data_IF_996165199010
#
_entry.id   IF_996165199010
#
_cell.length_a   1.000
_cell.length_b   1.000
_cell.length_c   1.000
_cell.angle_alpha   90.00
_cell.angle_beta   90.00
_cell.angle_gamma   90.00
#
_symmetry.space_group_name_H-M   'P 1'
#
loop_
_entity.id
_entity.type
_entity.pdbx_description
1 polymer ?
#
# COMPACT_ATOMS: atom_id res chain seq x y z
N UNK A 1 -34.08 23.91 -45.71
CA UNK A 1 -34.40 23.55 -44.29
C UNK A 1 -33.04 23.11 -43.96
N UNK A 2 -32.12 23.27 -43.22
CA UNK A 2 -30.86 23.07 -42.41
C UNK A 2 -31.28 22.03 -41.28
N UNK A 3 -31.07 21.06 -40.93
CA UNK A 3 -31.18 21.22 -39.47
C UNK A 3 -30.11 21.00 -38.48
N UNK A 4 -29.75 21.56 -37.95
CA UNK A 4 -28.66 21.60 -36.89
C UNK A 4 -28.83 20.07 -36.68
N UNK A 5 -27.66 19.60 -36.40
CA UNK A 5 -27.51 18.27 -35.31
C UNK A 5 -27.06 19.09 -33.73
N UNK A 6 -27.50 18.90 -33.18
CA UNK A 6 -26.80 19.50 -32.14
C UNK A 6 -25.88 17.60 -31.05
N UNK A 7 -24.85 18.46 -31.50
CA UNK A 7 -24.10 17.58 -30.81
C UNK A 7 -23.70 17.18 -29.29
N UNK A 8 -24.69 16.32 -28.93
CA UNK A 8 -24.41 16.57 -27.32
C UNK A 8 -23.23 15.66 -26.73
N UNK A 9 -21.82 16.29 -26.44
CA UNK A 9 -20.69 15.75 -25.89
C UNK A 9 -21.05 15.41 -24.60
N UNK A 10 -21.29 14.22 -24.52
CA UNK A 10 -21.87 13.20 -23.10
C UNK A 10 -20.32 13.61 -22.63
N UNK A 11 -20.13 14.70 -21.64
CA UNK A 11 -18.92 14.46 -20.65
C UNK A 11 -19.03 13.60 -19.68
N UNK A 12 -18.35 12.28 -19.64
CA UNK A 12 -18.52 11.67 -18.97
C UNK A 12 -18.20 11.84 -17.42
N UNK A 13 -18.79 11.16 -16.42
CA UNK A 13 -18.32 12.22 -14.94
C UNK A 13 -16.93 11.70 -14.71
N UNK A 14 -16.51 12.69 -13.80
CA UNK A 14 -15.06 12.11 -13.32
C UNK A 14 -15.40 10.74 -12.98
N UNK A 15 -14.41 9.63 -13.83
CA UNK A 15 -14.38 8.51 -13.27
C UNK A 15 -13.93 8.80 -11.86
N UNK A 16 -14.72 8.53 -10.64
CA UNK A 16 -14.04 7.72 -9.12
C UNK A 16 -13.17 6.61 -9.62
N UNK A 17 -11.78 6.91 -9.42
CA UNK A 17 -10.45 6.51 -9.24
C UNK A 17 -11.07 5.08 -8.11
N UNK A 18 -11.26 4.03 -8.60
CA UNK A 18 -11.44 3.00 -7.65
C UNK A 18 -10.66 2.86 -7.40
N UNK A 19 -10.24 2.54 -5.76
CA UNK A 19 -9.06 1.95 -5.26
C UNK A 19 -8.66 0.26 -4.92
N UNK A 20 -9.40 -0.38 -5.50
CA UNK A 20 -9.42 -1.85 -5.99
C UNK A 20 -9.76 -1.93 -7.13
N UNK A 21 -9.61 -3.15 -7.86
CA UNK A 21 -9.76 -3.57 -9.26
C UNK A 21 -9.44 -5.38 -9.25
N UNK A 22 -10.65 -5.80 -9.76
CA UNK A 22 -10.77 -7.41 -9.78
C UNK A 22 -9.95 -7.55 -11.61
N UNK A 23 -9.25 -8.64 -10.53
CA UNK A 23 -8.65 -9.51 -12.23
C UNK A 23 -9.56 -10.42 -12.74
N UNK A 24 -10.04 -10.93 -13.33
CA UNK A 24 -10.54 -12.12 -13.40
C UNK A 24 -11.30 -12.48 -12.28
N UNK A 25 -11.58 -13.37 -11.75
CA UNK A 25 -11.75 -13.71 -10.77
C UNK A 25 -11.41 -13.98 -8.85
N UNK A 26 -10.15 -13.19 -9.37
CA UNK A 26 -8.97 -12.31 -8.64
C UNK A 26 -9.91 -10.89 -7.89
N UNK A 27 -10.42 -10.79 -6.37
CA UNK A 27 -10.89 -9.83 -6.14
C UNK A 27 -10.48 -9.30 -4.50
N UNK A 28 -9.68 -8.50 -4.59
CA UNK A 28 -9.01 -7.85 -3.24
C UNK A 28 -10.34 -7.61 -2.38
N UNK A 29 -9.98 -8.27 -1.30
CA UNK A 29 -10.69 -7.96 -0.04
C UNK A 29 -9.88 -7.28 0.82
N UNK A 30 -10.85 -6.05 1.19
CA UNK A 30 -10.45 -4.69 1.57
C UNK A 30 -11.34 -3.90 2.93
N UNK A 31 -12.37 -4.96 3.12
CA UNK A 31 -13.58 -4.13 3.74
C UNK A 31 -13.52 -4.38 5.33
N UNK A 32 -12.20 -4.70 5.66
CA UNK A 32 -12.30 -4.79 7.94
C UNK A 32 -10.49 -3.44 7.61
N UNK A 33 -10.29 -3.29 6.37
CA UNK A 33 -8.86 -1.70 6.58
C UNK A 33 -9.07 -0.76 7.40
N UNK A 34 -8.55 -0.14 7.69
CA UNK A 34 -8.88 1.27 8.82
C UNK A 34 -9.10 2.19 7.41
N UNK A 35 -8.25 1.93 6.58
CA UNK A 35 -7.87 3.22 5.41
C UNK A 35 -7.56 2.76 4.33
N UNK A 36 -8.17 2.97 3.43
CA UNK A 36 -7.79 2.57 1.96
C UNK A 36 -7.36 3.61 1.00
N UNK A 37 -6.00 4.30 0.53
CA UNK A 37 -6.15 5.65 0.09
C UNK A 37 -6.71 6.09 -1.21
N UNK A 38 -7.76 7.02 -1.58
CA UNK A 38 -8.08 7.25 -2.79
C UNK A 38 -6.90 7.34 -4.53
N UNK A 39 -6.09 7.29 -4.20
CA UNK A 39 -4.92 6.82 -5.22
C UNK A 39 -4.47 6.11 -5.34
N UNK A 40 -4.42 5.20 -3.94
CA UNK A 40 -4.21 3.52 -3.91
C UNK A 40 -4.22 3.32 -5.33
N UNK A 41 -3.99 1.76 -5.69
CA UNK A 41 -4.04 0.64 -6.44
C UNK A 41 -4.02 -0.50 -6.14
N UNK A 42 -5.28 -1.50 -5.55
CA UNK A 42 -5.21 -2.56 -4.65
C UNK A 42 -5.92 -3.36 -6.04
N UNK A 43 -4.96 -4.39 -6.51
CA UNK A 43 -5.09 -5.21 -7.93
C UNK A 43 -5.02 -7.01 -7.79
N UNK A 44 -6.23 -7.60 -8.19
CA UNK A 44 -6.36 -9.11 -7.68
C UNK A 44 -6.47 -9.54 -6.32
N UNK A 45 -5.90 -10.68 -6.41
CA UNK A 45 -5.99 -11.42 -5.26
C UNK A 45 -4.84 -10.81 -4.13
N UNK A 46 -5.54 -9.82 -3.18
CA UNK A 46 -5.14 -9.41 -2.29
C UNK A 46 -5.76 -9.10 -0.89
N UNK A 47 -5.45 -9.52 0.26
CA UNK A 47 -6.28 -9.77 1.41
C UNK A 47 -5.71 -8.13 2.62
N UNK A 48 -6.19 -7.45 3.23
CA UNK A 48 -6.34 -6.34 4.08
C UNK A 48 -7.11 -6.51 4.83
N UNK A 49 -6.46 -7.18 5.86
CA UNK A 49 -7.01 -7.34 7.30
C UNK A 49 -7.02 -6.14 8.51
N UNK A 50 -8.11 -6.63 9.31
CA UNK A 50 -8.73 -5.58 10.59
C UNK A 50 -7.46 -4.53 11.02
N UNK A 51 -8.13 -3.33 11.03
CA UNK A 51 -7.28 -2.01 11.16
C UNK A 51 -5.90 -1.65 10.48
N UNK A 52 -5.80 -2.36 9.42
CA UNK A 52 -4.71 -2.52 8.49
C UNK A 52 -4.67 -0.92 7.51
N UNK A 53 -4.04 -0.32 7.20
CA UNK A 53 -4.05 1.03 5.99
C UNK A 53 -2.97 0.94 5.02
N UNK A 54 -3.75 1.44 3.71
CA UNK A 54 -2.84 1.60 2.79
C UNK A 54 -2.84 3.26 2.27
N UNK A 55 -1.85 3.67 1.91
CA UNK A 55 -1.44 5.17 2.16
C UNK A 55 -1.68 5.50 0.23
N UNK A 56 -1.30 7.02 0.00
CA UNK A 56 -1.42 7.35 -1.00
C UNK A 56 -0.45 6.95 -2.12
N UNK A 57 -0.65 6.55 -2.88
CA UNK A 57 -0.73 5.82 -4.89
C UNK A 57 0.75 5.03 -4.62
N UNK A 58 0.13 4.11 -3.22
CA UNK A 58 0.39 2.77 -3.51
C UNK A 58 0.31 1.82 -4.24
N UNK A 59 0.86 0.68 -4.84
CA UNK A 59 0.10 0.02 -5.69
C UNK A 59 0.56 -1.67 -4.90
N UNK A 60 -0.18 -2.17 -5.21
CA UNK A 60 -0.39 -3.73 -4.72
C UNK A 60 -0.77 -4.29 -5.41
N UNK A 61 0.04 -5.36 -6.43
CA UNK A 61 -1.05 -6.20 -7.20
C UNK A 61 -0.41 -7.89 -7.10
N UNK A 62 -1.60 -8.22 -6.83
CA UNK A 62 -1.75 -10.00 -6.76
C UNK A 62 -2.42 -10.14 -7.69
N UNK A 63 -1.83 -10.53 -8.94
CA UNK A 63 -2.36 -11.02 -10.25
C UNK A 63 -1.68 -12.48 -10.26
N UNK A 64 -0.69 -12.81 -9.83
CA UNK A 64 -0.39 -14.32 -10.51
C UNK A 64 -0.15 -15.12 -9.04
N UNK A 65 0.11 -15.04 -7.91
CA UNK A 65 0.23 -14.89 -6.71
C UNK A 65 -0.58 -14.41 -5.62
N UNK A 66 -1.14 -14.37 -4.71
CA UNK A 66 -1.82 -13.65 -3.51
C UNK A 66 -0.76 -12.68 -2.61
N UNK A 67 -1.26 -11.84 -2.23
CA UNK A 67 -1.05 -10.44 -0.92
C UNK A 67 -1.93 -10.72 0.03
N UNK A 68 -1.38 -11.10 1.63
CA UNK A 68 -1.81 -10.84 2.62
C UNK A 68 -1.17 -9.75 3.42
N UNK A 69 -2.02 -8.63 4.06
CA UNK A 69 -1.74 -7.97 4.76
C UNK A 69 -2.15 -8.05 6.30
N UNK A 70 -1.56 -8.19 7.35
CA UNK A 70 -2.12 -8.26 8.42
C UNK A 70 -2.70 -7.04 9.19
N UNK A 71 -3.15 -7.60 10.53
CA UNK A 71 -3.94 -6.69 11.03
C UNK A 71 -3.26 -5.68 11.40
N UNK A 72 -3.53 -4.24 11.79
CA UNK A 72 -3.02 -3.38 12.63
C UNK A 72 -1.40 -2.22 11.58
N UNK A 73 -1.15 -3.30 10.38
CA UNK A 73 -0.17 -3.30 9.20
C UNK A 73 -0.32 -2.01 8.35
N UNK A 74 0.64 -0.77 8.41
CA UNK A 74 0.70 0.50 7.83
C UNK A 74 1.59 0.15 6.57
N UNK A 75 0.73 0.36 5.39
CA UNK A 75 2.11 0.47 3.88
C UNK A 75 1.56 1.94 3.38
N UNK A 76 2.96 2.55 3.20
CA UNK A 76 3.04 3.75 3.59
C UNK A 76 3.59 4.17 1.95
N UNK A 77 2.88 5.56 1.66
CA UNK A 77 2.89 6.44 0.52
C UNK A 77 3.75 6.08 -0.56
N UNK A 78 3.65 5.31 -2.19
CA UNK A 78 4.44 5.14 -2.74
C UNK A 78 4.80 3.94 -2.95
N UNK A 79 4.80 3.41 -1.75
CA UNK A 79 5.06 1.68 -1.81
C UNK A 79 4.39 0.55 -2.93
N UNK A 80 5.40 -0.12 -3.52
CA UNK A 80 5.09 -1.13 -4.06
C UNK A 80 4.81 -2.80 -3.68
N UNK A 81 4.01 -3.62 -4.09
CA UNK A 81 3.80 -4.80 -3.39
C UNK A 81 3.57 -5.71 -4.57
N UNK A 82 4.43 -6.38 -5.00
CA UNK A 82 3.97 -7.62 -5.69
C UNK A 82 4.26 -8.70 -5.23
N UNK A 83 4.10 -9.59 -6.18
CA UNK A 83 4.45 -11.07 -5.98
C UNK A 83 5.24 -11.99 -7.09
N UNK A 84 5.79 -12.89 -6.96
CA UNK A 84 6.81 -13.42 -8.49
C UNK A 84 5.85 -14.80 -8.92
N UNK A 85 6.20 -14.97 -10.33
CA UNK A 85 5.10 -15.70 -11.06
C UNK A 85 6.50 -17.23 -11.32
N UNK A 86 5.82 -18.08 -11.64
CA UNK A 86 6.47 -19.23 -12.30
C UNK A 86 6.34 -19.57 -13.88
N UNK A 87 5.68 -18.41 -14.40
CA UNK A 87 5.92 -18.06 -16.17
C UNK A 87 7.42 -17.52 -16.28
N UNK A 88 8.47 -17.08 -15.59
CA UNK A 88 9.51 -16.87 -16.08
C UNK A 88 10.99 -17.20 -14.97
N UNK A 89 10.31 -19.13 -15.04
CA UNK A 89 11.37 -19.80 -14.72
C UNK A 89 11.74 -20.16 -13.32
N UNK A 90 10.40 -19.58 -12.65
CA UNK A 90 10.55 -19.58 -11.05
C UNK A 90 10.59 -21.14 -10.39
N UNK A 91 10.68 -21.66 -8.95
CA UNK A 91 9.87 -22.67 -7.99
C UNK A 91 8.51 -22.65 -7.90
N UNK A 92 7.79 -22.12 -8.69
CA UNK A 92 6.48 -22.13 -7.92
C UNK A 92 6.00 -20.17 -8.05
N UNK A 93 4.27 -20.42 -8.06
CA UNK A 93 4.09 -18.72 -7.45
C UNK A 93 4.51 -18.19 -6.08
N UNK A 94 5.35 -17.70 -5.83
CA UNK A 94 5.82 -17.14 -4.80
C UNK A 94 4.52 -15.59 -3.80
N UNK A 95 3.69 -15.63 -2.84
CA UNK A 95 3.06 -15.06 -2.77
C UNK A 95 3.96 -13.88 -1.86
N UNK A 96 3.34 -12.44 -1.37
CA UNK A 96 3.63 -11.70 -0.82
C UNK A 96 3.14 -11.85 0.86
N UNK A 97 4.02 -12.42 1.69
CA UNK A 97 3.15 -12.48 3.39
C UNK A 97 3.48 -11.63 4.29
N UNK A 98 2.45 -10.49 4.33
CA UNK A 98 3.03 -9.23 5.92
C UNK A 98 2.30 -9.71 7.29
N UNK A 99 3.12 -10.11 8.12
CA UNK A 99 2.05 -10.14 9.02
C UNK A 99 1.39 -8.47 9.88
N UNK A 100 1.08 -9.00 11.04
CA UNK A 100 0.23 -7.39 11.83
C UNK A 100 1.31 -7.07 12.52
N UNK A 101 0.89 -5.91 12.92
CA UNK A 101 1.85 -4.69 13.18
C UNK A 101 2.78 -4.11 12.90
N UNK A 102 3.00 -4.43 11.13
CA UNK A 102 3.97 -4.17 10.37
C UNK A 102 4.30 -2.34 9.86
N UNK A 103 4.96 -2.35 9.86
CA UNK A 103 5.27 -0.76 9.29
C UNK A 103 6.09 -0.51 7.99
N UNK A 104 5.67 -0.59 6.75
CA UNK A 104 6.04 -0.52 5.71
C UNK A 104 6.32 0.86 5.41
N UNK A 105 7.65 1.39 5.63
CA UNK A 105 8.16 2.77 5.17
C UNK A 105 7.42 3.72 3.53
N UNK A 106 7.58 4.47 3.44
CA UNK A 106 6.87 5.36 1.96
C UNK A 106 7.97 4.76 1.08
N UNK A 107 7.66 4.85 -0.23
CA UNK A 107 8.43 4.22 -1.51
C UNK A 107 9.22 3.15 -1.28
N UNK A 108 8.74 1.83 -0.41
CA UNK A 108 9.34 1.09 -0.57
C UNK A 108 9.08 -0.59 -1.60
N UNK A 109 10.13 -0.80 -1.65
CA UNK A 109 9.07 -1.92 -2.95
C UNK A 109 9.34 -3.56 -2.41
N UNK A 110 8.50 -4.61 -2.25
CA UNK A 110 8.06 -5.63 -1.40
C UNK A 110 7.82 -6.65 -2.50
N UNK A 111 8.53 -7.67 -3.18
CA UNK A 111 8.63 -8.67 -4.14
C UNK A 111 8.45 -10.06 -3.61
N UNK A 112 7.56 -10.66 -3.59
CA UNK A 112 7.28 -12.21 -3.17
C UNK A 112 8.29 -12.31 -2.22
N UNK A 113 8.08 -11.94 -0.81
CA UNK A 113 8.66 -12.13 0.05
C UNK A 113 7.63 -12.23 1.84
N UNK A 114 8.15 -12.50 2.73
CA UNK A 114 7.78 -12.81 4.24
C UNK A 114 8.16 -11.38 4.83
N UNK A 115 7.14 -10.91 5.60
CA UNK A 115 7.08 -10.55 6.55
C UNK A 115 6.46 -10.83 8.48
N UNK A 116 7.21 -11.09 9.41
CA UNK A 116 6.51 -12.16 10.68
C UNK A 116 5.86 -10.08 11.38
N UNK A 117 5.33 -10.64 12.30
CA UNK A 117 4.69 -9.76 13.15
C UNK A 117 5.62 -8.86 13.89
N UNK A 118 5.01 -7.35 13.47
CA UNK A 118 6.37 -6.43 14.00
C UNK A 118 7.65 -6.01 13.34
N UNK A 119 7.30 -6.44 11.95
CA UNK A 119 8.80 -6.35 11.40
C UNK A 119 8.54 -4.53 11.08
N UNK A 120 9.66 -4.24 10.68
CA UNK A 120 10.10 -2.68 9.92
C UNK A 120 10.91 -2.55 8.30
N UNK A 121 9.98 -2.01 7.56
CA UNK A 121 10.29 -1.77 6.69
C UNK A 121 11.22 -0.47 6.61
N UNK A 122 12.19 -0.01 6.51
CA UNK A 122 12.45 1.40 6.04
C UNK A 122 11.99 1.68 4.87
N UNK A 123 11.85 3.45 5.00
CA UNK A 123 11.70 4.16 3.51
C UNK A 123 12.65 4.19 2.43
N UNK A 124 12.02 3.72 1.41
CA UNK A 124 12.66 3.61 0.25
C UNK A 124 13.84 2.12 -0.10
N UNK A 125 13.16 1.28 1.27
CA UNK A 125 13.78 0.07 1.10
C UNK A 125 13.56 -1.03 0.22
N UNK A 126 14.28 -2.27 -0.50
CA UNK A 126 13.75 -2.87 -1.39
C UNK A 126 13.99 -4.16 -0.94
N UNK A 127 12.94 -5.26 -0.59
CA UNK A 127 12.79 -6.79 -0.43
C UNK A 127 12.50 -7.63 -1.78
N UNK A 128 13.99 -8.39 -2.15
CA UNK A 128 13.78 -8.89 -3.67
C UNK A 128 12.76 -10.77 -2.91
N UNK A 129 12.43 -11.32 -3.93
CA UNK A 129 11.93 -12.54 -3.95
C UNK A 129 12.53 -13.59 -3.11
N UNK A 130 12.06 -14.81 -2.19
CA UNK A 130 12.19 -15.24 -1.71
C UNK A 130 12.99 -14.84 -0.38
N UNK A 131 12.75 -13.39 -0.09
CA UNK A 131 13.41 -12.36 1.25
C UNK A 131 12.23 -12.86 2.61
N UNK A 132 12.90 -12.98 3.74
CA UNK A 132 12.25 -13.04 5.03
C UNK A 132 12.63 -11.65 5.74
N UNK A 133 11.75 -11.04 6.42
CA UNK A 133 11.88 -10.62 8.10
C UNK A 133 11.37 -11.05 9.17
N UNK A 134 11.80 -11.75 9.77
CA UNK A 134 11.65 -12.63 11.15
C UNK A 134 10.36 -11.50 12.09
N UNK A 135 9.87 -12.35 13.00
CA UNK A 135 9.02 -11.00 13.41
C UNK A 135 10.22 -9.92 14.73
N UNK A 136 9.78 -9.02 14.36
CA UNK A 136 10.18 -7.89 14.96
C UNK A 136 11.51 -7.33 15.00
N UNK A 137 11.88 -8.18 13.11
CA UNK A 137 13.41 -7.64 12.38
C UNK A 137 12.98 -6.47 12.00
N UNK A 138 13.93 -5.46 11.80
CA UNK A 138 14.13 -4.66 11.42
C UNK A 138 15.21 -3.80 9.50
N UNK A 139 14.45 -3.63 8.48
CA UNK A 139 15.81 -3.44 7.34
C UNK A 139 15.18 -1.65 7.66
N UNK A 140 16.63 -1.31 7.17
CA UNK A 140 17.12 0.42 7.14
C UNK A 140 16.37 0.85 6.44
N UNK A 141 16.25 2.68 5.98
CA UNK A 141 16.12 2.93 4.95
C UNK A 141 16.70 2.90 3.90
N UNK A 142 16.34 2.58 3.05
CA UNK A 142 17.33 2.58 1.36
C UNK A 142 17.83 1.37 1.32
N UNK A 143 17.84 0.61 2.38
CA UNK A 143 18.63 -0.69 2.14
C UNK A 143 18.26 -1.75 0.95
N UNK A 144 18.80 -2.65 0.73
CA UNK A 144 18.43 -3.66 -0.96
C UNK A 144 18.89 -5.30 0.10
N UNK A 145 17.58 -5.81 0.65
CA UNK A 145 17.81 -7.14 0.83
C UNK A 145 18.13 -7.66 -0.15
N UNK A 146 18.56 -8.82 -0.48
CA UNK A 146 18.61 -9.59 -2.00
C UNK A 146 18.11 -10.96 -1.73
N UNK A 147 17.55 -11.30 -2.80
CA UNK A 147 17.46 -12.90 -3.20
C UNK A 147 17.65 -13.29 -2.17
N UNK A 148 16.33 -14.44 -1.58
CA UNK A 148 16.69 -15.56 -0.26
C UNK A 148 17.62 -15.21 1.33
N UNK A 149 17.54 -13.66 1.15
CA UNK A 149 18.18 -13.39 2.47
C UNK A 149 16.86 -13.21 3.62
N UNK A 150 17.73 -13.28 4.93
CA UNK A 150 16.55 -13.10 5.97
C UNK A 150 17.48 -12.56 7.23
N UNK A 151 16.65 -11.39 7.76
CA UNK A 151 16.56 -10.34 8.55
C UNK A 151 16.24 -10.91 9.87
N UNK A 152 17.02 -11.69 10.91
CA UNK A 152 16.75 -11.97 12.15
C UNK A 152 15.52 -11.39 12.81
N UNK A 153 15.10 -11.84 14.03
CA UNK A 153 14.09 -11.52 14.99
C UNK A 153 15.09 -10.32 16.01
N UNK A 154 14.49 -9.22 16.15
CA UNK A 154 15.50 -7.92 16.82
C UNK A 154 16.67 -7.83 16.08
N UNK A 155 16.70 -7.87 14.73
CA UNK A 155 17.99 -7.21 14.45
C UNK A 155 17.53 -6.46 13.14
N UNK A 156 18.76 -5.30 13.28
CA UNK A 156 18.93 -4.17 12.02
C UNK A 156 19.70 -4.61 10.93
N UNK A 157 19.18 -5.11 9.82
CA UNK A 157 19.93 -4.86 8.83
C UNK A 157 19.96 -3.96 8.14
N UNK A 158 21.10 -3.32 7.00
CA UNK A 158 20.90 -1.95 6.11
C UNK A 158 22.36 -2.03 5.00
N UNK A 159 22.38 -1.03 4.16
CA UNK A 159 23.23 -0.95 2.95
C UNK A 159 22.45 -1.60 1.80
N UNK A 160 23.10 -1.38 0.76
CA UNK A 160 23.07 -2.11 -0.76
C UNK A 160 24.07 -2.82 -1.28
N UNK A 161 24.58 -4.09 -0.94
CA UNK A 161 23.76 -5.22 -0.57
C UNK A 161 23.10 -4.73 0.83
N UNK A 162 21.94 -5.15 1.31
CA UNK A 162 21.91 -5.07 2.88
C UNK A 162 22.55 -6.47 3.60
N UNK A 163 23.11 -5.86 5.17
CA UNK A 163 23.97 -6.57 5.97
C UNK A 163 23.03 -6.45 7.23
N UNK A 164 23.96 -7.78 8.12
CA UNK A 164 23.58 -7.31 9.74
C UNK A 164 24.29 -6.10 9.87
N UNK A 165 23.74 -5.06 10.75
CA UNK A 165 24.71 -4.26 11.49
C UNK A 165 24.61 -3.98 12.68
N UNK A 166 23.23 -4.63 13.64
CA UNK A 166 23.86 -4.78 15.18
C UNK A 166 21.81 -5.49 15.37
N UNK A 167 22.12 -5.74 17.25
CA UNK A 167 20.97 -5.90 17.37
C UNK A 167 19.57 -4.70 17.56
N UNK A 168 19.05 -4.67 17.92
CA UNK A 168 17.81 -3.83 17.77
C UNK A 168 17.86 -3.18 19.63
N UNK A 169 18.13 -1.79 19.84
CA UNK A 169 18.11 -1.08 21.07
C UNK A 169 16.83 -1.52 21.65
N UNK A 170 16.55 -1.88 23.25
CA UNK A 170 15.11 -1.59 23.37
C UNK A 170 13.67 -0.63 22.93
N UNK A 171 14.47 0.84 22.85
CA UNK A 171 13.52 1.64 22.20
C UNK A 171 13.10 1.38 20.69
N UNK A 172 13.99 1.04 19.82
CA UNK A 172 13.81 1.06 18.88
C UNK A 172 12.66 -0.49 18.52
N UNK A 173 13.12 -1.63 19.46
CA UNK A 173 11.62 -2.32 19.53
C UNK A 173 10.28 -1.87 20.09
N UNK A 174 10.42 -1.09 20.75
CA UNK A 174 9.02 -0.55 21.39
C UNK A 174 9.02 0.40 20.18
N UNK A 175 9.80 1.21 19.76
CA UNK A 175 9.39 1.93 18.20
C UNK A 175 8.41 1.06 17.51
N UNK A 176 8.64 0.16 17.00
CA UNK A 176 8.01 -0.83 15.64
C UNK A 176 6.16 -0.72 16.30
N UNK A 177 6.25 -1.02 17.43
CA UNK A 177 4.71 -1.84 17.76
C UNK A 177 4.31 0.07 18.23
N UNK A 178 4.92 1.18 18.43
CA UNK A 178 4.29 2.32 18.52
C UNK A 178 3.88 3.12 17.40
N UNK A 179 4.91 2.55 16.05
CA UNK A 179 4.74 2.94 14.67
C UNK A 179 3.83 2.52 14.57
N UNK A 180 2.91 1.16 14.44
CA UNK A 180 2.34 0.60 13.92
C UNK A 180 0.40 0.87 14.87
N UNK A 181 0.75 0.84 16.09
CA UNK A 181 -0.61 1.54 16.55
C UNK A 181 -1.25 3.32 16.35
N UNK A 182 0.14 3.78 16.05
CA UNK A 182 0.03 5.37 16.05
C UNK A 182 -0.60 5.83 14.58
N UNK A 183 -0.63 4.61 13.05
CA UNK A 183 -1.01 4.94 11.80
C UNK A 183 -1.93 4.02 12.16
N UNK A 184 -3.08 3.54 13.04
CA UNK A 184 -4.33 3.35 12.92
C UNK A 184 -5.33 4.08 13.34
N UNK A 185 -4.66 5.31 14.55
CA UNK A 185 -4.62 6.60 15.04
C UNK A 185 -5.28 7.76 13.40
N UNK A 186 -4.12 7.49 12.72
CA UNK A 186 -3.58 8.11 11.17
C UNK A 186 -5.01 7.85 10.20
N UNK A 187 -4.98 6.98 10.12
CA UNK A 187 -6.12 5.68 9.35
C UNK A 187 -7.10 6.47 9.32
N UNK A 188 -7.86 6.31 10.50
CA UNK A 188 -9.39 7.02 11.05
C UNK A 188 -9.68 8.25 10.83
N UNK A 189 -8.20 8.96 11.07
CA UNK A 189 -8.72 10.41 11.05
C UNK A 189 -8.50 10.57 9.66
N UNK A 190 -7.67 9.80 8.43
CA UNK A 190 -8.06 10.62 7.08
C UNK A 190 -8.79 10.07 6.72
N UNK A 191 -9.68 8.27 6.84
CA UNK A 191 -10.72 8.05 6.59
C UNK A 191 -11.96 9.01 6.78
N UNK A 192 -12.25 9.51 7.55
CA UNK A 192 -13.07 10.34 8.51
C UNK A 192 -13.06 11.94 8.31
N UNK A 193 -12.01 12.24 7.28
CA UNK A 193 -11.45 13.79 6.67
C UNK A 193 -11.21 14.27 5.35
N UNK A 194 -11.20 12.69 4.91
CA UNK A 194 -10.35 13.24 3.44
C UNK A 194 -11.70 13.61 2.48
N UNK A 195 -11.38 14.21 1.79
CA UNK A 195 -12.73 15.11 0.75
C UNK A 195 -11.95 15.32 -0.67
N UNK A 196 -12.91 14.87 -1.74
CA UNK A 196 -12.15 15.64 -2.90
C UNK A 196 -12.41 17.46 -2.99
N UNK A 197 -12.07 18.06 -3.10
CA UNK A 197 -12.19 19.06 -3.66
C UNK A 197 -12.78 19.65 -5.05
N UNK A 198 -13.61 20.26 -5.46
CA UNK A 198 -14.10 20.84 -6.89
C UNK A 198 -13.18 20.95 -7.82
N UNK A 199 -12.83 20.60 -8.49
CA UNK A 199 -12.26 21.28 -9.71
C UNK A 199 -12.25 22.88 -9.84
N UNK A 200 -11.24 23.65 -10.48
CA UNK A 200 -11.54 25.00 -10.84
C UNK A 200 -12.84 25.32 -11.87
N UNK A 201 -13.02 24.73 -12.57
CA UNK A 201 -14.27 24.17 -13.46
C UNK A 201 -15.47 23.51 -12.86
N UNK A 202 -15.41 23.00 -12.05
CA UNK A 202 -16.66 22.53 -11.12
C UNK A 202 -17.11 24.16 -10.15
N UNK A 203 -15.99 24.76 -9.27
CA UNK A 203 -16.08 25.67 -8.70
C UNK A 203 -16.54 26.69 -8.93
N UNK A 204 -16.48 26.93 -10.61
CA UNK A 204 -16.73 28.17 -11.14
C UNK A 204 -17.98 27.97 -11.75
N UNK A 205 -18.36 26.71 -12.31
CA UNK A 205 -20.13 25.96 -12.23
C UNK A 205 -21.12 26.49 -11.66
N UNK A 206 -20.40 26.19 -10.36
CA UNK A 206 -21.56 26.44 -9.14
C UNK A 206 -21.31 27.61 -8.77
N UNK A 207 -20.50 28.13 -8.79
CA UNK A 207 -20.76 30.06 -8.21
C UNK A 207 -21.62 30.38 -9.21
N UNK A 208 -21.68 30.00 -10.98
CA UNK A 208 -22.64 30.77 -11.51
C UNK A 208 -24.25 30.37 -11.45
N UNK A 209 -24.18 29.22 -10.84
CA UNK A 209 -25.25 28.47 -11.29
C UNK A 209 -26.31 28.55 -9.26
N UNK A 210 -25.51 29.60 -8.25
CA UNK A 210 -26.03 30.31 -7.25
C UNK A 210 -26.91 31.23 -7.75
N UNK A 211 -28.20 31.34 -6.88
CA UNK A 211 -29.45 32.09 -7.25
C UNK A 211 -28.80 33.53 -6.26
N UNK A 212 -28.64 34.97 -7.32
CA UNK A 212 -28.58 36.21 -7.08
C UNK A 212 -29.98 36.23 -6.22
N UNK A 213 -29.61 36.16 -5.13
CA UNK A 213 -31.10 36.81 -4.13
C UNK A 213 -30.92 38.55 -4.28
N UNK A 214 -31.41 39.21 -5.02
CA UNK A 214 -31.45 40.82 -5.25
C UNK A 214 -32.69 40.70 -4.12
#
# INVERSE_FOLDING_TARGET
MRRLAASISKTLPPRRRLACYALGDKVPDTAAAAFIAPSASIIGAVDVADDASVWYNCTIRGDVAAISIGERTNVQDGTVIHVDSDALGGSGSTPTIIGADCTIGHMALLHACTLGDGAFVGMNATMMSHTTIEPGGMLAAGALLTAGKTVGSGELWGGSPAKFMRRLKPGEAAFILESARAYVGFARTHAAGIRELPTRDEAATAATSAPRWR
#
